data_IF_139704579088
#
_entry.id   IF_139704579088
#
_cell.length_a   1.000
_cell.length_b   1.000
_cell.length_c   1.000
_cell.angle_alpha   90.00
_cell.angle_beta   90.00
_cell.angle_gamma   90.00
#
_symmetry.space_group_name_H-M   'P 1'
#
loop_
_entity.id
_entity.type
_entity.pdbx_description
1 polymer ?
#
# COMPACT_ATOMS: atom_id res chain seq x y z
N UNK A 1 34.68 -26.64 -36.86
CA UNK A 1 34.50 -25.44 -36.62
C UNK A 1 32.81 -25.41 -35.82
N UNK A 2 33.24 -25.07 -34.75
CA UNK A 2 32.67 -24.88 -33.56
C UNK A 2 32.22 -23.72 -33.77
N UNK A 3 30.51 -23.15 -33.88
CA UNK A 3 30.36 -21.39 -33.63
C UNK A 3 29.35 -21.69 -31.93
N UNK A 4 29.91 -21.07 -31.38
CA UNK A 4 29.68 -20.44 -29.89
C UNK A 4 28.65 -19.56 -29.95
N UNK A 5 27.42 -19.16 -30.55
CA UNK A 5 26.73 -18.32 -30.53
C UNK A 5 26.48 -17.90 -28.90
N UNK A 6 27.13 -16.61 -28.61
CA UNK A 6 26.37 -16.13 -26.98
C UNK A 6 24.92 -15.81 -27.43
N UNK A 7 24.32 -16.68 -26.86
CA UNK A 7 22.97 -16.16 -26.50
C UNK A 7 22.97 -14.96 -25.21
N UNK A 8 23.22 -13.88 -25.71
CA UNK A 8 22.64 -12.94 -24.70
C UNK A 8 21.30 -12.57 -24.23
N UNK A 9 20.90 -13.73 -23.28
CA UNK A 9 19.37 -13.22 -22.75
C UNK A 9 19.36 -11.94 -22.52
N UNK A 10 18.59 -11.20 -23.17
CA UNK A 10 18.47 -9.96 -22.80
C UNK A 10 17.62 -9.89 -21.55
N UNK A 11 18.15 -9.69 -20.29
CA UNK A 11 17.65 -10.01 -19.02
C UNK A 11 16.67 -8.67 -19.09
N UNK A 12 15.31 -9.22 -19.13
CA UNK A 12 14.49 -7.81 -18.58
C UNK A 12 14.47 -7.74 -17.51
N UNK A 13 15.24 -6.62 -17.10
CA UNK A 13 15.54 -5.95 -15.99
C UNK A 13 13.64 -5.85 -15.70
N UNK A 14 13.36 -6.39 -14.43
CA UNK A 14 11.84 -6.07 -14.00
C UNK A 14 11.43 -4.82 -14.02
N UNK A 15 10.85 -4.64 -14.52
CA UNK A 15 9.83 -3.13 -14.68
C UNK A 15 9.89 -2.61 -13.32
N UNK A 16 9.95 -1.14 -13.03
CA UNK A 16 10.82 -0.40 -11.77
C UNK A 16 9.46 -0.23 -11.65
N UNK A 17 9.08 -0.58 -10.22
CA UNK A 17 7.78 -0.76 -9.85
C UNK A 17 7.18 0.41 -9.82
N UNK A 18 5.59 0.58 -10.31
CA UNK A 18 4.77 1.57 -10.64
C UNK A 18 4.81 2.02 -9.60
N UNK A 19 5.17 2.75 -9.03
CA UNK A 19 5.18 3.39 -7.86
C UNK A 19 3.90 4.69 -7.70
N UNK A 20 3.27 5.17 -8.77
CA UNK A 20 2.51 5.74 -9.03
C UNK A 20 0.77 4.78 -8.91
N UNK A 21 0.88 4.05 -9.28
CA UNK A 21 0.01 2.88 -8.92
C UNK A 21 -0.15 2.37 -7.93
N UNK A 22 1.05 2.22 -7.41
CA UNK A 22 1.15 2.34 -5.56
C UNK A 22 0.44 3.24 -4.54
N UNK A 23 0.83 4.33 -4.95
CA UNK A 23 0.20 5.34 -4.25
C UNK A 23 -1.55 5.43 -4.93
N UNK A 24 -1.69 5.41 -5.74
CA UNK A 24 -3.25 5.25 -6.06
C UNK A 24 -3.81 4.21 -5.30
N UNK A 25 -3.25 2.72 -5.43
CA UNK A 25 -3.39 1.59 -4.42
C UNK A 25 -3.78 1.94 -2.82
N UNK A 26 -2.81 2.83 -2.57
CA UNK A 26 -2.46 3.54 -1.04
C UNK A 26 -3.30 4.70 -0.63
N UNK A 27 -3.84 5.39 -1.74
CA UNK A 27 -4.67 6.11 -1.32
C UNK A 27 -6.64 5.25 -1.23
N UNK A 28 -6.66 4.05 -1.94
CA UNK A 28 -7.96 3.74 -2.05
C UNK A 28 -7.97 2.72 -0.71
N UNK A 29 -6.87 2.12 -0.05
CA UNK A 29 -6.77 1.50 0.85
C UNK A 29 -7.24 2.33 2.18
N UNK A 30 -6.60 3.75 2.09
CA UNK A 30 -7.33 4.51 3.13
C UNK A 30 -8.52 4.78 3.10
N UNK A 31 -8.81 5.20 2.35
CA UNK A 31 -10.59 5.60 2.50
C UNK A 31 -11.80 4.33 2.59
N UNK A 32 -11.16 2.51 2.61
CA UNK A 32 -11.60 1.77 3.18
C UNK A 32 -11.28 1.88 4.31
N UNK A 33 -10.07 2.16 4.65
CA UNK A 33 -10.17 2.22 6.37
C UNK A 33 -11.13 2.93 7.24
N UNK A 34 -11.24 4.40 6.52
CA UNK A 34 -12.03 5.52 6.84
C UNK A 34 -14.01 4.55 6.95
N UNK A 35 -14.20 4.02 5.67
CA UNK A 35 -15.08 3.86 5.78
C UNK A 35 -15.70 2.41 6.94
N UNK A 36 -14.65 1.90 6.93
CA UNK A 36 -15.26 0.33 7.96
C UNK A 36 -14.86 1.14 9.76
N UNK A 37 -13.95 2.16 9.67
CA UNK A 37 -13.60 3.11 11.06
C UNK A 37 -15.20 3.46 11.15
N UNK A 38 -15.82 4.64 9.98
CA UNK A 38 -17.33 4.71 10.14
C UNK A 38 -18.61 3.88 10.49
N UNK A 39 -18.38 2.49 10.25
CA UNK A 39 -18.75 1.23 10.47
C UNK A 39 -19.01 1.42 11.78
N UNK A 40 -17.84 0.77 12.03
CA UNK A 40 -17.44 0.34 13.43
C UNK A 40 -18.16 1.62 14.53
N UNK A 41 -18.13 3.02 14.35
CA UNK A 41 -18.84 4.13 15.15
C UNK A 41 -20.52 3.37 15.01
N UNK A 42 -20.69 3.99 13.91
CA UNK A 42 -22.13 3.06 13.65
C UNK A 42 -22.64 2.03 15.14
N UNK A 43 -21.75 1.12 15.40
CA UNK A 43 -22.19 0.24 15.83
C UNK A 43 -22.00 -0.03 17.37
N UNK A 44 -21.36 1.20 17.80
CA UNK A 44 -21.13 2.24 19.25
C UNK A 44 -22.68 1.77 20.21
N UNK A 45 -23.70 2.20 19.61
CA UNK A 45 -25.09 1.87 20.66
C UNK A 45 -25.64 0.53 20.59
N UNK A 46 -25.14 -0.51 19.76
CA UNK A 46 -25.60 -1.53 19.71
C UNK A 46 -24.56 -2.58 19.94
N UNK A 47 -23.43 -2.52 19.77
CA UNK A 47 -22.66 -3.77 20.01
C UNK A 47 -21.25 -2.84 20.44
N UNK A 48 -21.14 -2.08 21.70
CA UNK A 48 -19.85 -1.07 21.94
C UNK A 48 -18.45 -2.31 21.79
N UNK A 49 -18.65 -3.62 22.25
CA UNK A 49 -17.25 -4.25 22.10
C UNK A 49 -16.78 -4.16 20.66
N UNK A 50 -17.78 -4.53 19.73
CA UNK A 50 -17.12 -4.98 18.33
C UNK A 50 -17.26 -3.40 17.90
N UNK A 51 -17.77 -2.55 18.14
CA UNK A 51 -17.47 -0.97 17.84
C UNK A 51 -15.73 -0.58 17.99
N UNK A 52 -15.56 -0.64 19.60
CA UNK A 52 -13.70 -0.37 19.70
C UNK A 52 -12.79 -1.37 19.40
N UNK A 53 -13.62 -2.46 19.37
CA UNK A 53 -12.38 -3.11 18.21
C UNK A 53 -12.18 -2.95 16.87
N UNK A 54 -12.92 -2.36 16.42
CA UNK A 54 -13.27 -2.13 14.57
C UNK A 54 -12.11 -0.61 14.79
N UNK A 55 -12.72 0.58 15.65
CA UNK A 55 -12.51 1.30 15.81
C UNK A 55 -10.52 1.32 16.27
N UNK A 56 -10.53 0.98 16.91
CA UNK A 56 -8.95 0.97 17.65
C UNK A 56 -8.49 -0.18 16.64
N UNK A 57 -8.76 -1.34 15.57
CA UNK A 57 -8.16 -2.06 14.79
C UNK A 57 -8.16 -0.88 13.90
N UNK A 58 -8.71 0.55 13.16
CA UNK A 58 -8.65 1.14 12.28
C UNK A 58 -7.15 2.06 12.81
N UNK A 59 -7.54 2.68 13.39
CA UNK A 59 -6.34 3.41 14.07
C UNK A 59 -4.87 3.23 13.78
N UNK A 60 -4.93 1.68 14.50
CA UNK A 60 -3.75 1.39 13.94
C UNK A 60 -3.38 0.62 12.69
N UNK A 61 -4.14 0.61 11.64
CA UNK A 61 -4.45 0.74 10.30
C UNK A 61 -3.79 1.94 9.40
N UNK A 62 -4.21 2.86 10.07
CA UNK A 62 -4.11 4.75 9.40
C UNK A 62 -2.68 4.50 9.68
N UNK A 63 -2.21 4.03 10.82
CA UNK A 63 -1.04 4.60 11.37
C UNK A 63 -0.04 4.00 10.26
N UNK A 64 -0.13 2.50 10.40
CA UNK A 64 0.67 1.69 9.47
C UNK A 64 0.62 2.71 7.82
N UNK A 65 -0.29 2.99 7.50
CA UNK A 65 -0.73 3.80 5.95
C UNK A 65 -0.03 4.59 5.58
N UNK A 66 0.08 5.62 6.80
CA UNK A 66 0.54 7.11 7.05
C UNK A 66 1.97 6.67 6.65
N UNK A 67 3.02 5.79 7.56
CA UNK A 67 4.00 5.06 7.66
C UNK A 67 4.58 4.80 6.05
N UNK A 68 3.53 3.58 5.25
CA UNK A 68 3.47 3.37 4.14
C UNK A 68 4.05 4.44 3.01
N UNK A 69 3.54 5.29 3.18
CA UNK A 69 2.85 6.93 2.48
C UNK A 69 4.24 7.08 2.22
N UNK A 70 4.95 7.68 3.36
CA UNK A 70 5.74 8.00 3.86
C UNK A 70 7.51 7.47 3.27
N UNK A 71 7.50 6.15 3.04
CA UNK A 71 8.33 5.55 2.50
C UNK A 71 7.72 5.39 1.12
N UNK A 72 6.88 5.03 0.36
CA UNK A 72 6.36 5.27 -0.90
C UNK A 72 6.84 6.74 -1.48
N UNK A 73 6.23 7.67 -1.27
CA UNK A 73 6.67 9.01 -1.72
C UNK A 73 8.25 9.49 -1.17
N UNK A 74 9.05 9.23 -0.23
CA UNK A 74 10.57 8.79 -0.10
C UNK A 74 11.14 8.13 -1.66
N UNK A 75 10.92 7.18 -1.80
CA UNK A 75 11.45 6.56 -2.73
C UNK A 75 10.58 6.96 -4.29
N UNK A 76 9.58 7.84 -4.21
CA UNK A 76 9.38 8.84 -5.73
C UNK A 76 10.04 9.65 -5.94
N UNK A 77 10.58 10.43 -4.86
CA UNK A 77 11.15 11.63 -4.57
C UNK A 77 12.79 11.45 -4.73
N UNK A 78 13.35 10.12 -4.33
CA UNK A 78 14.52 10.28 -4.68
C UNK A 78 14.87 9.37 -6.04
N UNK A 79 13.74 8.58 -6.36
CA UNK A 79 14.24 8.18 -7.63
C UNK A 79 13.67 8.91 -8.75
N UNK A 80 13.65 10.42 -8.71
CA UNK A 80 13.52 11.74 -9.72
C UNK A 80 15.17 12.34 -9.87
N UNK A 81 16.01 12.27 -9.11
CA UNK A 81 17.40 13.00 -9.02
C UNK A 81 18.24 12.07 -9.80
#
# INVERSE_FOLDING_TARGET
MTKTSNSTANVKVPDAPDLGEALSKLTRVKSLNELVFMSGESLIMTLPSAANAITAGCDVINELLIEIQEIVEGAWKGGAA
#
